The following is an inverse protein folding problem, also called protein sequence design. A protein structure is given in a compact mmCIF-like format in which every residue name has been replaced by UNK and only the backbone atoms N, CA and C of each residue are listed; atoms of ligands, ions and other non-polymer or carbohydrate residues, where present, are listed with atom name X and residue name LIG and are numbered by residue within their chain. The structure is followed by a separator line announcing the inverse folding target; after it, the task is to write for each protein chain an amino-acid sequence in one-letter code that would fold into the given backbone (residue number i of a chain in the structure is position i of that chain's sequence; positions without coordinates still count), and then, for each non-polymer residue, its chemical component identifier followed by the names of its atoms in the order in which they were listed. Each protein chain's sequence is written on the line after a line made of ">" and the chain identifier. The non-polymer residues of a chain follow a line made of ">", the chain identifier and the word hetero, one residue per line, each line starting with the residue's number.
data_IF_057126907818
#
_entry.id   IF_057126907818
#
_cell.length_a   1.000
_cell.length_b   1.000
_cell.length_c   1.000
_cell.angle_alpha   90.00
_cell.angle_beta   90.00
_cell.angle_gamma   90.00
#
_symmetry.space_group_name_H-M   'P 1'
#
loop_
_entity.id
_entity.type
_entity.pdbx_description
1 polymer ?
#
# COMPACT_ATOMS: atom_id res chain seq x y z
N UNK A 1 13.92 18.48 49.61
CA UNK A 1 14.73 17.88 48.55
C UNK A 1 16.07 16.86 49.60
N UNK A 2 16.43 17.57 50.75
CA UNK A 2 16.87 17.43 51.93
C UNK A 2 16.86 15.85 52.28
N UNK A 3 15.36 16.05 53.04
CA UNK A 3 14.11 14.94 53.64
C UNK A 3 14.19 14.13 52.78
N UNK A 4 14.23 14.09 50.71
CA UNK A 4 13.92 13.08 50.58
C UNK A 4 14.98 12.00 49.95
N UNK A 5 16.21 12.56 50.86
CA UNK A 5 17.40 11.85 50.66
C UNK A 5 17.72 11.15 51.83
N UNK A 6 16.55 10.93 52.56
CA UNK A 6 17.10 10.30 54.07
C UNK A 6 16.65 8.96 54.15
N UNK A 7 17.91 7.98 53.99
CA UNK A 7 18.23 6.91 53.65
C UNK A 7 17.40 5.78 53.31
N UNK A 8 17.31 5.05 53.01
CA UNK A 8 16.43 3.73 51.82
C UNK A 8 15.23 4.47 51.70
N UNK A 9 14.77 5.47 50.39
CA UNK A 9 13.91 5.25 50.02
C UNK A 9 13.94 4.76 48.37
N UNK A 10 13.07 4.45 47.39
CA UNK A 10 13.81 4.56 46.24
C UNK A 10 13.72 5.82 45.46
N UNK A 11 13.59 6.69 45.41
CA UNK A 11 14.39 8.01 45.16
C UNK A 11 15.44 8.26 45.25
N UNK A 12 16.26 7.71 46.34
CA UNK A 12 17.87 8.00 46.60
C UNK A 12 18.50 6.89 45.68
N UNK A 13 17.88 5.62 45.49
CA UNK A 13 18.05 4.89 44.28
C UNK A 13 18.39 5.38 42.78
N UNK A 14 17.48 6.35 42.87
CA UNK A 14 16.85 6.43 40.96
C UNK A 14 17.55 7.85 41.20
N UNK A 15 18.12 8.50 42.18
CA UNK A 15 19.32 9.47 41.93
C UNK A 15 20.63 9.09 42.24
N UNK A 16 20.93 8.10 42.98
CA UNK A 16 22.36 7.44 42.57
C UNK A 16 22.46 6.53 41.40
N UNK A 17 21.24 6.19 40.79
CA UNK A 17 21.44 5.19 39.66
C UNK A 17 21.72 6.57 37.93
N UNK A 18 20.66 7.57 38.48
CA UNK A 18 21.19 8.74 37.70
C UNK A 18 22.27 9.06 37.53
N UNK A 19 23.15 9.27 38.43
CA UNK A 19 24.48 9.80 38.66
C UNK A 19 25.44 8.83 38.26
N UNK A 20 25.44 7.67 38.48
CA UNK A 20 25.95 6.76 38.19
C UNK A 20 26.30 6.67 36.59
N UNK A 21 24.80 6.63 36.18
CA UNK A 21 24.87 6.64 34.39
C UNK A 21 25.82 7.73 34.35
N UNK A 22 25.89 9.09 34.63
CA UNK A 22 26.10 10.36 34.25
C UNK A 22 27.67 10.44 34.57
N UNK A 23 28.41 9.29 35.16
CA UNK A 23 30.17 9.33 35.72
C UNK A 23 30.40 8.33 34.49
N UNK A 24 29.93 7.45 34.08
CA UNK A 24 30.11 6.19 33.21
C UNK A 24 29.82 6.78 31.38
N UNK A 25 28.88 8.12 31.71
CA UNK A 25 29.08 8.91 30.66
C UNK A 25 30.47 9.63 30.06
N UNK A 26 30.78 10.33 30.98
CA UNK A 26 32.02 11.01 31.26
C UNK A 26 33.37 10.20 30.88
N UNK A 27 32.95 9.52 31.63
CA UNK A 27 33.97 8.24 31.21
C UNK A 27 34.65 7.73 29.83
N UNK A 28 33.83 7.56 29.32
CA UNK A 28 33.80 7.11 28.37
C UNK A 28 33.52 8.20 26.95
N UNK A 29 33.60 9.27 27.55
CA UNK A 29 33.59 10.39 26.66
C UNK A 29 35.00 10.85 26.75
N UNK A 30 35.50 10.96 27.92
CA UNK A 30 37.28 10.96 28.23
C UNK A 30 37.95 9.53 27.16
N UNK A 31 37.64 8.88 26.88
CA UNK A 31 38.36 7.56 25.78
C UNK A 31 38.23 8.33 24.50
N UNK A 32 37.69 8.52 23.87
CA UNK A 32 37.39 8.85 22.54
C UNK A 32 38.31 10.25 21.94
N UNK A 33 39.64 10.07 22.61
CA UNK A 33 40.39 11.13 21.54
C UNK A 33 41.88 10.57 20.50
N UNK A 34 41.37 9.79 20.43
CA UNK A 34 42.40 8.83 19.61
C UNK A 34 41.22 8.25 17.79
N UNK A 35 41.79 9.01 16.51
CA UNK A 35 41.55 8.44 15.73
C UNK A 35 41.58 7.07 15.28
N UNK A 36 40.34 6.35 14.92
CA UNK A 36 39.97 5.02 14.58
C UNK A 36 38.80 4.96 13.40
N UNK A 37 39.85 4.27 11.95
CA UNK A 37 39.40 3.48 11.08
C UNK A 37 38.32 2.72 10.77
N UNK A 38 37.33 2.39 10.51
CA UNK A 38 36.27 1.76 10.00
C UNK A 38 36.88 0.54 10.02
N UNK A 39 36.88 -0.42 10.85
CA UNK A 39 36.92 -1.94 10.47
C UNK A 39 35.89 -2.90 11.73
N UNK A 40 34.93 -3.46 11.05
CA UNK A 40 34.20 -4.40 12.28
C UNK A 40 35.30 -5.37 12.12
N UNK A 41 34.63 -6.28 13.41
CA UNK A 41 35.21 -7.33 13.81
C UNK A 41 34.14 -8.01 14.56
N UNK A 42 33.59 -9.56 13.80
CA UNK A 42 32.64 -10.30 14.77
C UNK A 42 33.74 -10.71 15.91
N UNK A 43 32.95 -11.13 17.21
CA UNK A 43 33.72 -11.80 18.10
C UNK A 43 32.51 -12.46 18.70
N UNK A 44 33.08 -13.88 18.47
CA UNK A 44 33.12 -15.04 19.31
C UNK A 44 32.36 -15.14 20.67
N UNK A 45 31.56 -15.60 21.12
CA UNK A 45 30.93 -15.69 22.68
C UNK A 45 32.12 -16.42 23.39
N UNK A 46 32.78 -15.93 24.79
CA UNK A 46 33.53 -16.62 25.29
C UNK A 46 33.39 -16.33 26.56
N UNK A 47 32.76 -17.23 27.34
CA UNK A 47 32.01 -16.92 29.03
C UNK A 47 32.64 -16.87 29.68
N UNK A 48 32.14 -15.37 30.40
CA UNK A 48 32.41 -15.76 32.24
C UNK A 48 30.87 -15.82 32.84
N UNK A 49 30.53 -16.53 33.72
CA UNK A 49 29.33 -16.81 34.61
C UNK A 49 29.51 -15.08 35.69
N UNK A 50 28.56 -14.60 35.68
CA UNK A 50 28.15 -13.97 36.89
C UNK A 50 26.99 -13.32 36.87
N UNK A 51 25.86 -14.44 36.69
CA UNK A 51 24.10 -13.98 36.57
C UNK A 51 24.00 -13.35 38.14
N UNK A 52 24.25 -11.84 38.21
CA UNK A 52 22.86 -11.02 38.84
C UNK A 52 21.77 -11.16 38.25
N UNK A 53 20.97 -12.68 38.68
CA UNK A 53 19.50 -12.39 38.73
C UNK A 53 18.70 -11.51 38.75
N UNK A 54 18.18 -10.70 37.83
CA UNK A 54 17.13 -9.83 37.57
C UNK A 54 16.10 -10.74 36.90
N UNK A 55 15.49 -11.14 38.15
CA UNK A 55 14.41 -12.19 37.80
C UNK A 55 13.35 -11.20 36.30
N UNK A 56 13.03 -11.88 35.65
CA UNK A 56 11.70 -11.54 34.72
C UNK A 56 10.77 -10.08 35.50
N UNK A 57 10.98 -9.52 34.92
CA UNK A 57 9.79 -8.29 34.51
C UNK A 57 9.40 -8.46 33.15
N UNK A 58 8.53 -8.99 32.76
CA UNK A 58 8.06 -8.29 31.56
C UNK A 58 7.78 -7.00 31.61
N UNK A 59 8.63 -6.21 30.97
CA UNK A 59 8.33 -4.81 30.63
C UNK A 59 6.89 -4.70 29.96
N UNK A 60 6.07 -4.67 30.80
CA UNK A 60 4.38 -4.95 30.10
C UNK A 60 4.49 -4.04 29.21
N UNK A 61 4.58 -4.27 28.20
CA UNK A 61 4.28 -3.27 26.99
C UNK A 61 3.14 -3.57 26.79
N UNK A 62 1.93 -2.48 27.68
CA UNK A 62 1.01 -2.53 27.33
C UNK A 62 0.11 -2.28 25.73
N UNK A 63 0.87 -1.59 24.54
CA UNK A 63 0.59 -1.82 23.56
C UNK A 63 0.59 -2.85 23.41
N UNK A 64 -0.01 -4.05 22.72
CA UNK A 64 -0.06 -4.82 21.47
C UNK A 64 0.69 -4.53 20.23
N UNK A 65 1.76 -5.03 20.29
CA UNK A 65 2.33 -4.76 18.56
C UNK A 65 1.65 -5.65 17.43
N UNK A 66 1.21 -5.11 16.74
CA UNK A 66 0.39 -5.54 14.96
C UNK A 66 0.52 -6.91 14.91
N UNK A 67 -0.77 -7.50 14.82
CA UNK A 67 -0.65 -9.50 14.48
C UNK A 67 -0.50 -9.09 12.80
N UNK A 68 0.79 -9.69 12.43
CA UNK A 68 1.28 -9.55 11.26
C UNK A 68 0.74 -10.91 10.16
N UNK A 69 0.10 -10.61 9.40
CA UNK A 69 0.09 -12.15 8.72
C UNK A 69 1.23 -11.74 7.95
N UNK A 70 2.43 -12.68 8.43
CA UNK A 70 3.41 -12.80 7.26
C UNK A 70 2.93 -13.66 6.50
N UNK A 71 2.50 -13.46 5.47
CA UNK A 71 2.59 -14.04 3.61
C UNK A 71 2.17 -12.90 3.03
N UNK A 72 2.19 -13.58 1.44
CA UNK A 72 1.92 -12.73 0.36
C UNK A 72 0.52 -12.90 0.59
N UNK A 73 -0.22 -11.18 0.44
CA UNK A 73 -1.34 -10.90 0.58
C UNK A 73 -1.86 -11.22 -0.79
N UNK A 74 -2.40 -12.55 -1.41
CA UNK A 74 -2.72 -12.97 -2.26
C UNK A 74 -3.72 -13.05 -2.80
N UNK A 75 -4.35 -12.90 -3.51
CA UNK A 75 -6.20 -13.10 -4.39
C UNK A 75 -7.10 -12.37 -2.91
N UNK A 76 -6.95 -13.16 -1.91
CA UNK A 76 -7.55 -13.17 -0.94
C UNK A 76 -7.84 -11.60 -0.96
N UNK A 77 -6.95 -10.51 -0.60
CA UNK A 77 -7.31 -9.26 0.11
C UNK A 77 -8.32 -8.83 -1.36
N UNK A 78 -7.89 -8.89 -2.51
CA UNK A 78 -8.87 -8.64 -3.87
C UNK A 78 -10.16 -8.80 -3.09
N UNK A 79 -10.08 -10.40 -3.14
CA UNK A 79 -11.44 -11.07 -3.19
C UNK A 79 -12.34 -10.52 -2.02
N UNK A 80 -11.70 -9.69 -0.61
CA UNK A 80 -12.10 -9.65 0.44
C UNK A 80 -12.68 -8.19 0.16
N UNK A 81 -12.06 -7.71 -0.53
CA UNK A 81 -12.56 -5.69 -0.91
C UNK A 81 -13.47 -6.10 -1.46
N UNK A 82 -14.00 -7.02 -2.74
CA UNK A 82 -15.10 -7.14 -3.49
C UNK A 82 -16.11 -7.48 -2.85
N UNK A 83 -15.91 -8.78 -2.34
CA UNK A 83 -16.93 -9.59 -1.00
C UNK A 83 -17.24 -8.56 -0.23
N UNK A 84 -16.95 -7.81 1.08
CA UNK A 84 -17.34 -6.85 1.91
C UNK A 84 -18.05 -5.97 1.24
N UNK A 85 -17.63 -5.05 -0.06
CA UNK A 85 -18.34 -4.04 -0.61
C UNK A 85 -19.78 -4.78 -1.28
N UNK A 86 -19.94 -5.99 -1.53
CA UNK A 86 -21.24 -6.55 -1.95
C UNK A 86 -21.21 -5.87 -3.82
N UNK A 87 -19.80 -6.35 -4.66
CA UNK A 87 -19.73 -5.41 -5.57
C UNK A 87 -19.49 -6.31 -6.82
N UNK A 88 -19.21 -7.57 -6.79
CA UNK A 88 -19.00 -8.81 -7.74
C UNK A 88 -20.19 -8.22 -9.08
N UNK A 89 -21.47 -7.64 -8.73
CA UNK A 89 -21.57 -7.35 -10.20
C UNK A 89 -21.24 -6.06 -10.72
N UNK A 90 -20.95 -5.11 -10.34
CA UNK A 90 -20.32 -3.28 -10.08
C UNK A 90 -18.92 -3.76 -11.05
N UNK A 91 -18.18 -4.83 -10.35
CA UNK A 91 -16.53 -5.28 -10.68
C UNK A 91 -16.58 -6.24 -12.40
N UNK A 92 -17.58 -7.03 -12.67
CA UNK A 92 -17.91 -7.46 -13.54
C UNK A 92 -18.73 -6.36 -15.19
N UNK A 93 -19.81 -5.37 -14.63
CA UNK A 93 -19.66 -4.70 -15.31
C UNK A 93 -18.71 -3.30 -16.07
N UNK A 94 -17.75 -3.12 -14.91
CA UNK A 94 -16.50 -2.18 -15.25
C UNK A 94 -15.93 -2.79 -16.34
N UNK A 95 -15.24 -3.94 -16.24
CA UNK A 95 -14.77 -5.33 -16.32
C UNK A 95 -15.44 -5.06 -18.45
N UNK A 96 -16.65 -5.26 -18.38
CA UNK A 96 -17.40 -5.59 -19.34
C UNK A 96 -17.33 -3.72 -20.25
N UNK A 97 -17.40 -2.49 -19.75
CA UNK A 97 -17.64 -1.94 -20.22
C UNK A 97 -16.30 -1.44 -20.89
N UNK A 98 -15.43 -1.84 -20.37
CA UNK A 98 -13.67 -1.83 -20.58
C UNK A 98 -13.43 -2.59 -21.78
N UNK A 99 -14.16 -3.76 -21.86
CA UNK A 99 -13.95 -4.47 -22.89
C UNK A 99 -14.66 -4.34 -24.11
N UNK A 100 -15.84 -3.62 -24.02
CA UNK A 100 -16.47 -3.21 -24.92
C UNK A 100 -15.81 -1.92 -25.28
N UNK A 101 -15.36 -1.51 -24.61
CA UNK A 101 -14.33 0.05 -24.95
C UNK A 101 -13.74 0.26 -25.43
N UNK A 102 -12.55 -0.89 -25.52
CA UNK A 102 -11.31 -1.10 -26.05
C UNK A 102 -11.76 -1.86 -27.36
N UNK A 103 -12.63 -2.54 -27.67
CA UNK A 103 -13.02 -3.64 -28.66
C UNK A 103 -13.75 -2.15 -29.67
N UNK A 104 -14.21 -1.32 -29.45
CA UNK A 104 -15.16 -0.76 -30.29
C UNK A 104 -13.54 0.82 -30.58
N UNK A 105 -12.77 0.92 -30.00
CA UNK A 105 -11.63 1.65 -30.53
C UNK A 105 -10.61 0.87 -31.40
N UNK A 106 -10.23 -0.60 -30.98
CA UNK A 106 -9.97 -1.41 -32.37
C UNK A 106 -10.32 -2.10 -33.28
N UNK A 107 -11.82 -2.03 -33.50
CA UNK A 107 -12.23 -2.08 -34.43
C UNK A 107 -12.16 -0.66 -35.19
N UNK A 108 -12.35 0.65 -34.62
CA UNK A 108 -12.74 1.25 -35.20
C UNK A 108 -11.03 1.78 -35.94
N UNK A 109 -10.01 1.69 -35.32
CA UNK A 109 -8.67 1.64 -35.89
C UNK A 109 -8.34 0.19 -37.20
N UNK A 110 -9.14 -0.99 -36.99
CA UNK A 110 -9.28 -1.63 -37.56
C UNK A 110 -9.67 -1.72 -39.12
N UNK A 111 -11.05 -0.91 -39.07
CA UNK A 111 -11.53 -0.65 -39.68
C UNK A 111 -11.34 0.58 -40.98
N UNK A 112 -10.27 1.68 -40.26
CA UNK A 112 -9.50 2.70 -40.56
C UNK A 112 -8.87 2.00 -41.65
N UNK A 113 -7.83 1.16 -41.02
CA UNK A 113 -6.91 0.28 -42.07
C UNK A 113 -7.06 -0.29 -43.01
N UNK A 114 -8.18 -1.46 -43.20
CA UNK A 114 -8.78 -1.93 -43.99
C UNK A 114 -9.37 -1.32 -44.99
N UNK A 115 -10.08 0.13 -44.87
CA UNK A 115 -10.38 0.50 -46.07
C UNK A 115 -10.04 1.60 -46.55
N UNK A 116 -8.66 2.30 -45.98
CA UNK A 116 -7.96 3.05 -46.84
C UNK A 116 -6.96 2.36 -47.90
N UNK A 117 -6.76 1.19 -48.07
CA UNK A 117 -6.42 0.50 -49.16
C UNK A 117 -7.26 0.30 -50.59
N UNK A 118 -8.59 -0.20 -49.69
CA UNK A 118 -9.95 -0.78 -50.76
C UNK A 118 -10.26 0.29 -51.46
N UNK A 119 -10.08 1.80 -51.50
CA UNK A 119 -10.73 2.50 -52.62
C UNK A 119 -12.27 2.79 -52.66
N UNK A 120 -13.08 1.76 -52.10
CA UNK A 120 -13.96 1.36 -52.50
C UNK A 120 -15.14 2.65 -51.76
N UNK A 121 -14.66 2.87 -51.29
CA UNK A 121 -15.67 3.70 -50.11
C UNK A 121 -14.85 5.19 -50.17
N UNK A 122 -16.16 6.29 -50.31
CA UNK A 122 -15.83 8.01 -50.20
C UNK A 122 -15.58 7.90 -48.79
N UNK A 123 -14.24 9.74 -48.55
CA UNK A 123 -13.81 9.39 -47.56
C UNK A 123 -14.82 9.93 -46.49
N UNK A 124 -15.73 10.29 -46.97
CA UNK A 124 -16.74 10.72 -45.86
C UNK A 124 -17.28 9.89 -45.10
N UNK A 125 -17.44 8.64 -45.89
CA UNK A 125 -17.97 7.10 -45.43
C UNK A 125 -17.28 6.40 -44.33
N UNK A 126 -16.09 6.90 -44.51
CA UNK A 126 -15.03 6.46 -43.68
C UNK A 126 -14.25 6.69 -42.76
N UNK A 127 -14.72 8.36 -42.50
CA UNK A 127 -14.02 9.27 -41.49
C UNK A 127 -15.87 9.45 -40.55
N UNK A 128 -16.64 9.07 -41.01
CA UNK A 128 -18.11 8.88 -40.52
C UNK A 128 -18.24 7.70 -39.59
N UNK A 129 -17.72 6.71 -39.75
CA UNK A 129 -18.20 5.41 -39.67
C UNK A 129 -16.96 5.73 -38.77
N UNK A 130 -16.02 5.61 -38.61
CA UNK A 130 -14.84 5.96 -37.64
C UNK A 130 -15.12 6.27 -36.61
N UNK A 131 -15.73 7.74 -37.03
CA UNK A 131 -16.20 8.84 -35.70
C UNK A 131 -17.51 8.39 -34.93
N UNK A 132 -18.51 7.47 -35.75
CA UNK A 132 -19.52 7.21 -35.08
C UNK A 132 -18.71 6.08 -33.63
N UNK A 133 -18.05 5.25 -34.30
CA UNK A 133 -17.37 3.84 -33.68
C UNK A 133 -16.47 4.31 -32.32
N UNK A 134 -15.73 5.99 -32.09
CA UNK A 134 -14.61 6.32 -31.56
C UNK A 134 -15.43 7.24 -30.50
N UNK A 135 -16.82 7.75 -31.29
CA UNK A 135 -17.72 8.58 -29.97
C UNK A 135 -18.99 7.16 -29.34
N UNK A 136 -18.96 6.46 -29.70
CA UNK A 136 -19.78 5.31 -29.16
C UNK A 136 -18.78 4.47 -28.02
N UNK A 137 -17.36 4.61 -28.28
CA UNK A 137 -16.56 4.43 -27.43
C UNK A 137 -16.51 5.00 -26.39
N UNK A 138 -16.22 6.17 -26.17
CA UNK A 138 -16.21 7.43 -25.15
C UNK A 138 -17.19 7.07 -24.37
N UNK A 139 -18.57 6.89 -24.94
CA UNK A 139 -19.79 6.68 -23.76
C UNK A 139 -19.55 5.37 -23.05
N UNK A 140 -18.95 3.93 -23.63
CA UNK A 140 -18.18 3.21 -22.69
C UNK A 140 -17.67 3.86 -21.36
N UNK A 141 -16.74 4.65 -21.89
CA UNK A 141 -15.54 4.88 -21.14
C UNK A 141 -16.00 5.92 -19.62
N UNK A 142 -17.16 7.15 -20.45
CA UNK A 142 -17.87 7.37 -19.12
C UNK A 142 -18.52 6.48 -18.30
N UNK A 143 -19.82 5.47 -19.18
CA UNK A 143 -20.36 4.14 -18.18
C UNK A 143 -19.34 3.61 -17.27
N UNK A 144 -17.89 3.37 -17.52
CA UNK A 144 -17.37 2.79 -16.87
C UNK A 144 -16.67 3.33 -15.50
N UNK A 145 -16.37 4.62 -16.04
CA UNK A 145 -15.99 5.56 -15.23
C UNK A 145 -17.13 6.23 -14.45
N UNK A 146 -18.64 6.06 -14.53
CA UNK A 146 -19.47 6.37 -13.38
C UNK A 146 -19.68 5.19 -12.65
N UNK A 147 -19.80 3.71 -13.17
CA UNK A 147 -19.90 2.77 -12.47
C UNK A 147 -18.41 2.38 -11.25
N UNK A 148 -17.46 2.42 -11.77
CA UNK A 148 -16.02 2.53 -10.82
C UNK A 148 -16.68 3.40 -9.75
N UNK A 149 -17.04 4.65 -9.92
CA UNK A 149 -17.33 5.97 -8.95
C UNK A 149 -18.29 5.48 -7.95
N UNK A 150 -19.21 4.68 -8.58
CA UNK A 150 -20.52 3.95 -7.89
C UNK A 150 -19.93 2.61 -6.77
N UNK A 151 -19.05 1.77 -7.27
CA UNK A 151 -18.34 0.78 -6.96
C UNK A 151 -17.78 1.47 -5.73
N UNK A 152 -16.71 2.62 -6.27
CA UNK A 152 -15.93 3.11 -4.54
C UNK A 152 -16.83 3.33 -3.24
N UNK A 153 -18.38 4.15 -3.74
CA UNK A 153 -18.48 4.63 -2.58
C UNK A 153 -19.21 3.57 -1.63
N UNK A 154 -19.64 2.68 -2.48
CA UNK A 154 -20.22 1.62 -2.09
C UNK A 154 -19.16 1.20 -1.06
N UNK A 155 -17.83 0.44 -1.41
CA UNK A 155 -16.79 -0.34 -0.87
C UNK A 155 -17.29 0.87 0.49
N UNK A 156 -16.37 1.78 0.07
CA UNK A 156 -16.51 3.16 1.30
C UNK A 156 -17.32 2.69 2.23
N UNK A 157 -18.57 3.46 1.53
CA UNK A 157 -19.82 2.49 3.01
C UNK A 157 -20.14 1.31 3.93
N UNK A 158 -19.63 0.06 3.36
CA UNK A 158 -19.96 -0.39 3.78
C UNK A 158 -18.40 -1.00 4.38
N UNK A 159 -17.16 -0.82 4.48
CA UNK A 159 -16.12 -0.98 4.87
C UNK A 159 -16.37 0.54 6.70
N UNK A 160 -16.60 1.50 5.98
CA UNK A 160 -16.64 2.41 7.37
C UNK A 160 -17.77 2.20 8.24
N UNK A 161 -19.03 1.63 8.07
CA UNK A 161 -19.80 1.13 8.48
C UNK A 161 -19.44 -0.42 9.39
N UNK A 162 -18.64 -1.06 8.45
CA UNK A 162 -18.21 -2.46 9.67
C UNK A 162 -17.30 -1.80 10.07
N UNK A 163 -16.16 -1.27 10.08
CA UNK A 163 -15.26 -0.72 10.61
C UNK A 163 -15.77 0.24 12.53
N UNK A 164 -16.84 1.38 12.13
CA UNK A 164 -17.04 1.79 13.05
C UNK A 164 -18.07 0.94 13.97
N UNK A 165 -18.97 0.25 13.45
CA UNK A 165 -20.01 -0.53 14.51
C UNK A 165 -18.96 -1.75 15.47
N UNK A 166 -17.85 -2.37 14.48
CA UNK A 166 -16.76 -3.18 15.55
C UNK A 166 -15.94 -2.14 16.18
N UNK A 167 -15.34 -1.27 16.59
CA UNK A 167 -14.57 -0.32 16.93
C UNK A 167 -15.60 0.51 18.18
N UNK A 168 -17.26 0.92 17.74
CA UNK A 168 -17.95 0.85 19.00
C UNK A 168 -18.14 -0.27 20.23
N UNK A 169 -18.46 -1.43 19.57
CA UNK A 169 -18.86 -2.63 19.91
C UNK A 169 -17.46 -2.99 20.82
N UNK A 170 -16.09 -2.45 20.99
CA UNK A 170 -15.39 -3.76 21.04
C UNK A 170 -14.76 -3.06 22.65
N UNK A 171 -14.22 -4.53 23.58
CA UNK A 171 -14.28 -3.57 24.72
C UNK A 171 -13.06 -2.95 25.13
N UNK A 172 -13.56 -2.63 26.50
CA UNK A 172 -12.17 -1.66 26.76
C UNK A 172 -11.11 -2.11 27.16
N UNK A 173 -10.62 -3.09 27.22
CA UNK A 173 -9.50 -3.77 27.08
C UNK A 173 -8.67 -3.17 25.74
N UNK A 174 -9.52 -3.30 24.61
CA UNK A 174 -8.97 -3.04 23.19
C UNK A 174 -8.47 -1.52 23.17
N UNK A 175 -9.46 -0.29 23.88
CA UNK A 175 -8.55 0.83 23.98
C UNK A 175 -7.99 0.78 24.79
N UNK A 176 -7.10 0.18 25.97
CA UNK A 176 -6.08 0.35 26.91
C UNK A 176 -5.24 0.17 25.99
N UNK A 177 -5.14 -1.11 25.62
CA UNK A 177 -3.98 -2.09 24.97
C UNK A 177 -3.18 -1.44 23.51
N UNK A 178 -4.41 -0.53 22.55
CA UNK A 178 -4.41 0.32 21.55
C UNK A 178 -3.88 1.99 21.11
N UNK A 179 -3.05 2.26 21.26
CA UNK A 179 -3.09 3.23 21.19
C UNK A 179 -3.93 4.33 20.22
N UNK A 180 -4.40 5.60 20.35
CA UNK A 180 -5.68 5.97 19.91
C UNK A 180 -5.41 7.02 18.58
N UNK A 181 -4.05 6.99 18.90
CA UNK A 181 -3.71 7.12 17.07
C UNK A 181 -3.07 6.32 16.07
N UNK A 182 -3.14 4.91 16.74
CA UNK A 182 -3.40 3.95 15.61
C UNK A 182 -4.65 3.86 14.90
N UNK A 183 -5.84 4.13 16.20
CA UNK A 183 -7.32 4.05 15.40
C UNK A 183 -7.41 4.99 14.45
N UNK A 184 -7.06 6.13 15.34
CA UNK A 184 -7.08 7.61 14.47
C UNK A 184 -6.73 7.62 12.72
N UNK A 185 -5.62 6.78 12.51
CA UNK A 185 -4.54 6.02 11.46
C UNK A 185 -5.56 5.57 10.45
N UNK A 186 -5.88 4.40 11.04
CA UNK A 186 -7.24 3.56 10.16
C UNK A 186 -8.42 4.62 9.68
N UNK A 187 -8.71 5.05 10.48
CA UNK A 187 -10.18 6.21 10.73
C UNK A 187 -9.62 7.12 9.58
N UNK A 188 -8.63 7.12 9.32
CA UNK A 188 -8.32 8.63 8.61
C UNK A 188 -7.97 7.88 7.48
N UNK A 189 -6.33 7.96 7.63
CA UNK A 189 -5.16 8.04 6.29
C UNK A 189 -5.70 6.15 5.53
N UNK A 190 -6.18 5.29 6.32
CA UNK A 190 -6.11 3.48 5.62
C UNK A 190 -7.98 3.72 4.73
N UNK A 191 -8.79 5.14 4.88
CA UNK A 191 -10.10 4.67 5.13
C UNK A 191 -10.00 6.20 3.65
N UNK A 192 -9.28 6.94 3.78
CA UNK A 192 -9.27 7.15 2.55
C UNK A 192 -8.73 6.92 0.95
N UNK A 193 -7.06 6.12 1.89
CA UNK A 193 -6.77 5.10 0.60
C UNK A 193 -7.76 3.94 0.09
N UNK A 194 -8.58 3.85 0.77
CA UNK A 194 -10.21 2.35 0.47
C UNK A 194 -10.81 3.47 -0.05
N UNK A 195 -11.24 4.75 -0.24
CA UNK A 195 -12.23 5.69 -0.71
C UNK A 195 -11.68 6.16 -2.24
N UNK A 196 -10.61 6.80 -2.45
CA UNK A 196 -10.29 7.34 -3.38
C UNK A 196 -8.93 6.13 -4.51
N UNK A 197 -7.73 5.99 -3.82
CA UNK A 197 -6.89 5.38 -4.20
C UNK A 197 -7.18 3.93 -4.85
N UNK A 198 -8.06 3.40 -4.20
CA UNK A 198 -8.02 1.97 -4.43
C UNK A 198 -9.14 1.64 -5.54
N UNK A 199 -10.19 2.39 -5.42
CA UNK A 199 -11.45 2.33 -6.51
C UNK A 199 -10.82 2.73 -7.96
N UNK A 200 -9.80 4.21 -7.94
CA UNK A 200 -9.24 4.53 -9.41
C UNK A 200 -7.90 3.48 -9.02
N UNK A 201 -6.71 3.32 -8.79
CA UNK A 201 -6.15 1.91 -9.10
C UNK A 201 -6.33 1.13 -9.60
N UNK A 202 -7.26 0.15 -8.83
CA UNK A 202 -8.03 -0.74 -9.61
C UNK A 202 -8.56 -0.55 -11.00
N UNK A 203 -9.35 0.70 -11.31
CA UNK A 203 -9.94 0.69 -12.77
C UNK A 203 -8.58 1.03 -13.55
N UNK A 204 -7.69 1.59 -13.51
CA UNK A 204 -6.15 1.83 -14.25
C UNK A 204 -5.92 0.05 -14.51
N UNK A 205 -5.36 -0.49 -13.60
CA UNK A 205 -4.95 -1.69 -13.84
C UNK A 205 -5.87 -2.82 -14.16
N UNK A 206 -7.09 -2.72 -14.11
CA UNK A 206 -8.24 -3.27 -15.63
C UNK A 206 -8.05 -2.97 -16.71
N UNK A 207 -7.59 -1.55 -16.84
CA UNK A 207 -8.26 -0.69 -18.13
C UNK A 207 -6.64 -1.15 -18.91
N UNK A 208 -5.68 -0.96 -17.70
CA UNK A 208 -4.15 -1.60 -18.64
C UNK A 208 -3.88 -2.98 -19.18
N UNK A 209 -4.72 -3.79 -18.01
CA UNK A 209 -4.65 -5.48 -17.64
C UNK A 209 -5.21 -5.58 -19.88
N UNK A 210 -6.26 -5.28 -20.01
CA UNK A 210 -6.91 -5.39 -21.30
C UNK A 210 -6.63 -4.39 -22.23
N UNK A 211 -6.06 -3.61 -22.27
CA UNK A 211 -5.62 -2.71 -23.21
C UNK A 211 -4.06 -3.92 -23.62
N UNK A 212 -3.49 -4.49 -22.85
CA UNK A 212 -1.70 -5.04 -23.19
C UNK A 212 -2.63 -6.31 -23.74
N UNK A 213 -3.50 -6.91 -23.57
CA UNK A 213 -4.04 -7.98 -23.98
C UNK A 213 -5.10 -7.88 -25.62
N UNK A 214 -5.27 -6.45 -25.78
CA UNK A 214 -5.86 -6.41 -26.97
C UNK A 214 -5.05 -6.13 -27.81
N UNK A 215 -3.70 -5.47 -27.31
CA UNK A 215 -2.62 -5.29 -28.10
C UNK A 215 -1.82 -6.41 -28.92
N UNK A 216 -1.48 -6.99 -27.63
CA UNK A 216 -1.27 -8.74 -28.07
C UNK A 216 -1.86 -9.68 -28.87
N UNK A 217 -3.46 -9.28 -28.84
CA UNK A 217 -4.08 -10.08 -29.65
C UNK A 217 -4.13 -9.68 -31.06
N UNK A 218 -3.96 -8.27 -31.58
CA UNK A 218 -4.05 -7.67 -32.55
C UNK A 218 -2.57 -7.80 -33.20
N UNK A 219 -1.40 -7.79 -32.45
CA UNK A 219 -0.39 -8.49 -32.84
C UNK A 219 -0.37 -10.00 -33.45
N UNK A 220 -0.60 -11.03 -32.78
CA UNK A 220 -0.72 -12.00 -33.46
C UNK A 220 -1.38 -12.27 -34.24
N UNK A 221 -2.67 -11.68 -34.51
CA UNK A 221 -3.48 -11.49 -35.75
C UNK A 221 -2.47 -10.81 -36.99
N UNK A 222 -2.01 -10.17 -37.12
CA UNK A 222 -0.77 -9.89 -38.25
C UNK A 222 0.19 -10.38 -38.64
N UNK A 223 0.93 -10.75 -37.07
CA UNK A 223 2.57 -11.24 -37.27
C UNK A 223 2.16 -12.29 -36.19
N UNK A 224 1.70 -13.51 -36.37
CA UNK A 224 2.07 -14.71 -35.33
C UNK A 224 3.03 -14.91 -35.06
N UNK A 225 4.08 -15.06 -36.13
CA UNK A 225 5.83 -15.16 -35.90
C UNK A 225 6.09 -14.18 -34.30
N UNK A 226 5.87 -13.12 -33.95
CA UNK A 226 5.83 -12.34 -32.68
C UNK A 226 5.91 -12.99 -31.74
N UNK A 227 4.80 -13.87 -31.26
CA UNK A 227 4.48 -14.66 -30.79
C UNK A 227 5.72 -15.61 -29.80
N UNK A 228 6.38 -16.06 -30.76
CA UNK A 228 7.62 -16.85 -30.35
C UNK A 228 8.81 -15.95 -29.55
N UNK A 229 9.04 -14.57 -29.81
CA UNK A 229 9.81 -13.44 -28.21
C UNK A 229 9.00 -12.87 -27.55
N UNK A 230 7.46 -12.48 -28.13
CA UNK A 230 6.45 -12.11 -26.83
C UNK A 230 6.40 -13.02 -25.50
N UNK A 231 6.54 -14.18 -26.09
CA UNK A 231 5.76 -15.31 -24.69
C UNK A 231 7.30 -15.53 -23.89
N UNK A 232 8.55 -15.37 -24.40
CA UNK A 232 9.44 -14.94 -23.59
C UNK A 232 9.35 -14.14 -22.51
N UNK A 233 9.37 -12.52 -23.07
CA UNK A 233 8.89 -11.57 -22.93
C UNK A 233 8.16 -11.48 -21.72
N UNK A 234 6.46 -11.81 -21.63
CA UNK A 234 6.51 -12.02 -20.92
C UNK A 234 6.41 -12.67 -19.54
N UNK A 235 7.09 -13.73 -19.75
CA UNK A 235 7.49 -14.33 -18.43
C UNK A 235 8.91 -13.81 -17.88
N UNK A 236 9.26 -13.55 -18.79
CA UNK A 236 10.90 -12.45 -18.12
C UNK A 236 10.03 -11.21 -17.15
N UNK A 237 9.02 -10.59 -17.78
CA UNK A 237 8.26 -9.53 -16.95
C UNK A 237 7.42 -9.93 -15.64
N UNK A 238 6.88 -11.38 -15.69
CA UNK A 238 6.12 -11.69 -15.00
C UNK A 238 7.37 -11.86 -13.63
N UNK A 239 8.04 -12.96 -13.99
CA UNK A 239 9.60 -13.46 -12.92
C UNK A 239 10.09 -11.66 -12.36
N UNK A 240 10.17 -10.77 -13.47
CA UNK A 240 11.25 -9.66 -12.62
C UNK A 240 10.15 -8.87 -11.70
N UNK A 241 8.60 -8.59 -12.00
CA UNK A 241 7.81 -7.98 -11.27
C UNK A 241 7.54 -8.70 -9.87
N UNK A 242 7.38 -10.36 -10.22
CA UNK A 242 7.22 -11.20 -8.90
C UNK A 242 8.36 -11.15 -8.04
N UNK A 243 9.55 -10.45 -8.65
CA UNK A 243 11.15 -10.52 -7.53
C UNK A 243 10.96 -8.56 -7.05
N UNK A 244 10.52 -7.88 -7.96
CA UNK A 244 10.18 -6.90 -7.19
C UNK A 244 8.95 -6.71 -6.47
N UNK A 245 7.80 -6.83 -6.37
CA UNK A 245 6.81 -6.75 -4.82
C UNK A 245 7.06 -7.49 -3.83
N UNK A 246 8.01 -8.78 -3.85
CA UNK A 246 8.69 -8.75 -2.34
C UNK A 246 9.48 -7.74 -1.78
N UNK A 247 10.20 -7.33 -2.81
CA UNK A 247 11.02 -6.44 -2.20
C UNK A 247 10.19 -5.09 -1.60
N UNK A 248 9.35 -4.50 -2.93
CA UNK A 248 8.70 -3.34 -2.80
C UNK A 248 8.15 -3.18 -1.23
N UNK A 249 7.33 -4.47 -1.00
CA UNK A 249 6.40 -4.47 0.27
C UNK A 249 7.07 -4.24 1.28
N UNK A 250 8.32 -4.89 1.37
CA UNK A 250 9.35 -4.58 2.47
C UNK A 250 9.95 -3.34 3.04
N UNK A 251 10.63 -2.72 1.29
CA UNK A 251 10.94 -0.72 1.46
C UNK A 251 8.91 -0.38 1.92
N UNK A 252 8.18 -0.40 1.61
CA UNK A 252 7.02 0.79 1.76
C UNK A 252 6.90 0.65 3.44
N UNK A 253 6.85 -0.60 3.64
CA UNK A 253 6.89 -1.30 5.34
C UNK A 253 7.73 -0.04 6.34
N UNK A 254 9.21 -0.51 5.54
CA UNK A 254 10.23 0.28 6.02
C UNK A 254 9.59 1.98 6.01
N UNK A 255 9.69 2.96 4.88
CA UNK A 255 8.93 3.55 4.74
C UNK A 255 7.86 4.39 5.60
N UNK A 256 7.10 3.47 5.71
CA UNK A 256 5.93 3.51 6.90
C UNK A 256 6.62 3.65 7.92
N UNK A 257 7.50 3.21 8.61
CA UNK A 257 8.23 3.31 10.06
C UNK A 257 8.92 4.34 10.30
N UNK A 258 10.13 4.85 9.54
CA UNK A 258 10.68 6.09 9.52
C UNK A 258 9.53 7.57 9.21
N UNK A 259 8.73 7.53 8.76
CA UNK A 259 7.95 8.61 8.99
C UNK A 259 7.23 8.96 10.05
N UNK A 260 6.87 8.13 11.08
CA UNK A 260 5.97 8.71 12.12
C UNK A 260 6.91 9.10 13.17
N UNK A 261 8.33 8.44 13.25
CA UNK A 261 9.15 9.45 14.23
C UNK A 261 8.94 10.99 13.99
N UNK A 262 9.19 11.05 12.48
CA UNK A 262 9.18 12.40 11.78
C UNK A 262 8.50 13.35 12.87
N UNK A 263 6.90 12.81 12.33
CA UNK A 263 5.56 13.33 12.96
C UNK A 263 5.53 13.03 14.92
N UNK A 264 5.63 12.56 14.82
CA UNK A 264 5.63 12.36 16.64
C UNK A 264 7.02 13.52 17.60
N UNK A 265 7.83 13.43 16.48
CA UNK A 265 9.15 14.67 16.95
C UNK A 265 8.37 16.16 17.08
N UNK A 266 7.57 16.04 15.57
CA UNK A 266 7.14 17.55 15.39
C UNK A 266 6.22 17.79 16.12
N UNK A 267 5.37 16.79 16.80
CA UNK A 267 4.13 17.26 17.53
C UNK A 267 5.07 17.33 19.06
N UNK A 268 5.72 16.59 19.40
CA UNK A 268 6.10 16.82 20.99
C UNK A 268 7.43 18.28 21.58
N UNK A 269 7.61 18.48 20.19
CA UNK A 269 8.42 19.55 19.63
C UNK A 269 7.13 21.08 20.26
N UNK A 270 5.71 20.80 19.53
CA UNK A 270 4.72 22.19 19.19
C UNK A 270 4.39 22.12 20.64
N UNK A 271 4.16 20.97 21.35
CA UNK A 271 4.21 21.07 22.62
C UNK A 271 5.18 21.55 23.86
N UNK A 272 6.04 21.35 23.41
CA UNK A 272 7.16 21.58 24.39
C UNK A 272 8.13 23.06 24.06
N UNK A 273 7.41 23.49 23.22
CA UNK A 273 7.74 24.86 22.64
C UNK A 273 8.51 25.73 23.40
N UNK A 274 7.54 25.92 24.72
CA UNK A 274 8.06 26.67 25.65
C UNK A 274 9.29 26.52 26.62
N UNK A 275 9.30 24.99 26.87
CA UNK A 275 10.44 24.03 27.91
C UNK A 275 11.96 24.67 26.80
N UNK A 276 11.51 23.96 25.36
CA UNK A 276 12.91 24.15 24.43
C UNK A 276 13.44 25.43 24.55
N UNK A 277 12.81 26.86 24.57
CA UNK A 277 13.18 27.75 24.28
C UNK A 277 13.66 28.50 26.08
N UNK A 278 13.11 27.97 27.03
CA UNK A 278 13.34 28.41 28.13
C UNK A 278 15.35 27.60 28.80
N UNK A 279 15.09 26.11 28.09
CA UNK A 279 16.35 25.95 28.15
C UNK A 279 17.51 26.40 26.90
N UNK A 280 17.44 27.08 26.04
CA UNK A 280 18.13 27.81 24.85
C UNK A 280 18.73 26.06 23.75
N UNK A 281 17.29 25.02 23.89
CA UNK A 281 17.79 23.52 23.34
C UNK A 281 17.50 23.99 21.44
N UNK A 282 16.99 24.97 21.31
CA UNK A 282 16.30 24.94 19.71
C UNK A 282 17.49 24.18 18.79
N UNK A 283 18.45 24.73 18.95
CA UNK A 283 19.54 23.77 17.80
C UNK A 283 19.73 22.31 17.77
N UNK A 284 19.53 21.90 18.87
CA UNK A 284 19.58 20.55 19.02
C UNK A 284 18.48 20.17 18.62
N UNK A 285 16.76 20.41 18.97
CA UNK A 285 15.74 20.24 18.53
C UNK A 285 15.86 20.05 16.85
N UNK A 286 16.75 20.98 16.17
CA UNK A 286 16.36 21.45 14.98
C UNK A 286 17.40 20.26 14.02
N UNK A 287 18.39 19.82 14.77
CA UNK A 287 19.68 18.93 14.27
C UNK A 287 18.75 17.64 14.84
N UNK A 288 18.26 17.44 15.11
CA UNK A 288 17.74 16.20 15.69
C UNK A 288 16.43 15.84 14.52
N UNK A 289 15.84 16.74 14.00
CA UNK A 289 14.57 16.54 13.50
C UNK A 289 15.00 16.93 12.13
N UNK A 290 16.15 17.34 11.69
CA UNK A 290 16.70 17.04 10.20
C UNK A 290 17.52 15.85 9.71
N UNK A 291 17.73 15.26 11.11
CA UNK A 291 18.61 13.22 11.01
C UNK A 291 17.08 12.94 10.65
N UNK A 292 15.83 13.04 11.00
CA UNK A 292 14.87 12.06 11.13
C UNK A 292 14.37 12.51 9.73
N UNK A 293 14.23 13.45 9.27
CA UNK A 293 13.83 13.74 7.62
C UNK A 293 14.71 12.98 6.83
N UNK A 294 16.39 13.15 7.22
CA UNK A 294 16.96 12.63 6.03
C UNK A 294 17.09 11.50 6.13
N UNK A 295 16.86 10.36 7.10
CA UNK A 295 16.44 9.54 7.25
C UNK A 295 15.14 8.67 6.60
N UNK A 296 14.45 9.52 6.80
CA UNK A 296 12.76 9.15 6.10
C UNK A 296 12.90 9.78 4.68
N UNK A 297 13.20 10.73 4.18
CA UNK A 297 14.07 11.06 2.78
C UNK A 297 15.09 9.97 1.92
N UNK A 298 15.91 9.36 2.95
CA UNK A 298 16.73 8.79 2.31
C UNK A 298 16.44 7.17 1.89
N UNK A 299 15.25 6.47 2.66
CA UNK A 299 14.28 5.23 2.71
C UNK A 299 13.32 5.62 1.53
N UNK A 300 12.49 6.46 1.27
CA UNK A 300 11.55 7.26 0.14
C UNK A 300 12.92 7.10 -1.06
N UNK A 301 13.72 7.70 -1.44
CA UNK A 301 14.67 7.36 -2.44
C UNK A 301 15.19 6.07 -2.55
N UNK A 302 15.37 5.23 -1.88
CA UNK A 302 15.14 4.32 -2.33
C UNK A 302 14.11 2.81 -2.74
N UNK A 303 12.96 3.68 -1.96
CA UNK A 303 11.53 3.15 -2.47
C UNK A 303 11.09 3.84 -3.90
N UNK A 304 11.76 4.95 -3.99
CA UNK A 304 11.51 5.31 -5.86
C UNK A 304 12.39 4.71 -6.51
N UNK A 305 13.64 4.70 -6.29
CA UNK A 305 15.10 3.63 -6.99
C UNK A 305 14.54 2.08 -7.26
N UNK A 306 13.86 1.82 -6.30
CA UNK A 306 13.17 0.16 -6.61
C UNK A 306 12.80 0.33 -7.64
N UNK A 307 11.68 1.04 -7.60
CA UNK A 307 10.25 1.08 -8.70
C UNK A 307 11.14 1.73 -10.03
N UNK A 308 11.88 2.31 -9.84
CA UNK A 308 12.64 2.80 -11.51
C UNK A 308 13.32 1.69 -11.67
N UNK A 309 13.53 0.69 -10.93
CA UNK A 309 14.82 -0.43 -11.63
C UNK A 309 13.80 -1.14 -11.90
N UNK A 310 12.34 -1.58 -11.58
CA UNK A 310 11.50 -2.72 -12.59
C UNK A 310 11.26 -1.98 -13.81
N UNK A 311 10.63 -0.79 -13.74
CA UNK A 311 10.28 -0.63 -14.97
C UNK A 311 11.23 -0.02 -16.19
N UNK A 312 12.51 0.23 -15.99
CA UNK A 312 13.35 0.21 -16.80
C UNK A 312 13.96 -1.39 -17.37
N UNK A 313 13.46 -2.13 -16.60
CA UNK A 313 13.78 -3.63 -16.93
C UNK A 313 12.31 -4.43 -17.66
N UNK A 314 11.54 -4.05 -17.08
CA UNK A 314 10.32 -4.22 -18.39
C UNK A 314 10.29 -3.83 -19.47
N UNK A 315 10.70 -2.34 -19.42
CA UNK A 315 10.57 -1.61 -20.76
C UNK A 315 12.17 -1.84 -21.61
N UNK A 316 13.05 -2.64 -21.32
CA UNK A 316 14.01 -2.72 -21.92
C UNK A 316 13.57 -4.15 -22.46
N UNK A 317 12.70 -5.10 -21.61
CA UNK A 317 12.53 -6.69 -22.43
C UNK A 317 11.18 -6.08 -23.59
N UNK A 318 10.37 -5.01 -23.41
CA UNK A 318 9.57 -4.65 -24.71
C UNK A 318 10.40 -4.23 -25.66
N UNK A 319 11.30 -2.88 -25.25
CA UNK A 319 11.70 -2.95 -26.63
C UNK A 319 12.32 -3.80 -27.38
N UNK A 320 13.29 -5.25 -26.91
CA UNK A 320 13.39 -6.42 -27.22
C UNK A 320 12.07 -6.81 -28.30
N UNK A 321 11.31 -6.90 -27.79
CA UNK A 321 9.97 -7.12 -28.34
C UNK A 321 9.72 -6.46 -29.87
N UNK A 322 9.63 -5.17 -29.25
CA UNK A 322 9.40 -3.92 -30.60
C UNK A 322 10.80 -4.47 -31.73
N UNK A 323 11.84 -4.08 -31.66
CA UNK A 323 12.71 -4.38 -32.37
C UNK A 323 12.94 -5.52 -33.27
N UNK A 324 12.92 -6.59 -33.01
CA UNK A 324 12.50 -7.73 -32.75
C UNK A 324 11.10 -7.85 -33.80
N UNK A 325 10.22 -7.48 -33.51
CA UNK A 325 8.92 -7.78 -34.77
C UNK A 325 8.94 -6.99 -35.74
N UNK A 326 9.92 -5.48 -35.78
CA UNK A 326 10.15 -4.94 -36.21
C UNK A 326 10.77 -5.64 -37.36
N UNK A 327 12.00 -5.81 -37.20
CA UNK A 327 12.60 -7.20 -38.02
C UNK A 327 11.96 -8.23 -38.76
N UNK A 328 11.33 -8.69 -38.21
CA UNK A 328 10.70 -9.78 -38.62
C UNK A 328 9.64 -9.03 -39.86
N UNK A 329 8.85 -8.24 -39.28
CA UNK A 329 7.63 -7.63 -40.38
C UNK A 329 8.49 -6.72 -41.45
N UNK A 330 9.96 -6.85 -41.48
CA UNK A 330 10.58 -5.98 -42.17
C UNK A 330 11.55 -7.34 -43.33
N UNK A 331 11.39 -8.46 -42.63
CA UNK A 331 12.09 -9.42 -43.16
C UNK A 331 10.70 -10.28 -44.15
N UNK A 332 9.31 -10.25 -43.65
CA UNK A 332 8.73 -10.59 -44.66
C UNK A 332 8.55 -10.05 -46.21
N UNK A 333 8.04 -11.17 -47.23
CA UNK A 333 8.06 -10.74 -48.82
C UNK A 333 7.14 -9.92 -49.25
N UNK A 334 7.44 -8.90 -49.99
CA UNK A 334 7.14 -7.55 -50.26
C UNK A 334 5.58 -8.43 -51.10
N UNK A 335 4.21 -7.82 -50.14
CA UNK A 335 3.01 -8.05 -50.70
C UNK A 335 2.14 -9.01 -49.63
N UNK A 336 2.84 -9.84 -48.59
CA UNK A 336 2.63 -10.74 -47.75
C UNK A 336 1.75 -9.59 -47.04
N UNK A 337 2.08 -8.92 -46.73
CA UNK A 337 0.96 -8.12 -45.73
C UNK A 337 0.40 -6.77 -46.09
N UNK A 338 -1.11 -6.16 -45.75
CA UNK A 338 -1.06 -4.70 -46.40
C UNK A 338 -0.37 -3.67 -46.06
N UNK A 339 -0.44 -2.50 -46.60
CA UNK A 339 0.52 -1.64 -45.49
C UNK A 339 -0.13 -0.76 -44.57
N UNK A 340 -1.49 -0.93 -44.43
CA UNK A 340 -2.53 -0.36 -43.23
C UNK A 340 -2.12 -1.52 -42.02
N UNK A 341 -1.95 -2.57 -42.35
CA UNK A 341 -2.21 -3.15 -41.17
C UNK A 341 -0.92 -3.26 -40.70
N UNK A 342 0.44 -3.31 -41.80
CA UNK A 342 1.96 -3.17 -41.17
C UNK A 342 2.15 -1.97 -39.96
N UNK A 343 1.60 -0.72 -40.36
CA UNK A 343 1.41 0.73 -39.76
C UNK A 343 0.62 0.19 -38.76
N UNK A 344 -0.30 -0.64 -38.90
CA UNK A 344 -1.14 -0.46 -37.46
C UNK A 344 -0.43 -1.68 -36.85
N UNK A 345 0.37 -2.37 -36.78
CA UNK A 345 0.94 -3.57 -35.73
C UNK A 345 1.61 -2.77 -35.20
N UNK A 346 3.03 -1.46 -35.90
CA UNK A 346 3.78 -0.88 -35.52
C UNK A 346 3.45 0.28 -34.45
N UNK A 347 2.18 0.84 -34.70
CA UNK A 347 1.86 1.54 -34.09
C UNK A 347 1.42 1.21 -33.08
N UNK A 348 0.63 0.06 -32.68
CA UNK A 348 0.40 -0.84 -31.50
C UNK A 348 1.47 -1.45 -30.83
N UNK A 349 2.48 -2.04 -31.50
CA UNK A 349 3.94 -2.27 -30.86
C UNK A 349 4.30 -1.16 -29.67
N UNK A 350 4.43 -0.24 -30.25
CA UNK A 350 5.03 0.94 -29.97
C UNK A 350 4.13 1.57 -28.38
N UNK A 351 2.92 1.79 -28.72
CA UNK A 351 1.84 1.70 -27.70
C UNK A 351 2.14 0.53 -26.47
N UNK A 352 2.23 -0.21 -26.77
CA UNK A 352 2.58 -1.82 -25.66
C UNK A 352 3.56 -1.28 -24.60
N UNK A 353 4.85 -0.67 -24.51
CA UNK A 353 5.64 -0.69 -23.79
C UNK A 353 4.98 0.57 -23.13
N UNK A 354 4.58 1.81 -23.17
CA UNK A 354 4.26 2.85 -22.26
C UNK A 354 3.13 2.26 -21.29
N UNK A 355 2.03 1.56 -22.44
CA UNK A 355 0.97 0.55 -21.61
C UNK A 355 1.19 -0.24 -20.87
N UNK A 356 2.29 -0.89 -20.61
CA UNK A 356 2.88 -1.74 -19.77
C UNK A 356 3.62 -1.03 -18.75
N UNK A 357 4.35 0.02 -19.11
CA UNK A 357 5.05 0.71 -17.81
C UNK A 357 3.78 1.32 -16.87
N UNK A 358 2.79 1.40 -17.74
CA UNK A 358 1.93 2.04 -16.92
C UNK A 358 0.94 1.31 -15.67
N UNK A 359 0.91 -0.32 -16.92
CA UNK A 359 0.05 -1.24 -15.67
C UNK A 359 1.06 -1.49 -14.73
N UNK A 360 2.48 -1.85 -15.07
CA UNK A 360 2.91 -2.10 -13.97
C UNK A 360 3.42 -1.24 -12.39
N UNK A 361 3.30 -0.18 -12.75
CA UNK A 361 3.10 1.20 -12.22
C UNK A 361 1.65 1.42 -11.18
N UNK A 362 0.80 1.14 -11.99
CA UNK A 362 -0.53 0.76 -11.23
C UNK A 362 -0.71 -0.14 -10.21
N UNK A 363 -0.57 -1.82 -11.02
CA UNK A 363 -0.32 -2.67 -10.38
C UNK A 363 0.71 -2.75 -9.09
N UNK A 364 2.02 -1.81 -8.98
CA UNK A 364 2.47 -1.64 -7.78
C UNK A 364 1.95 -0.86 -6.68
N UNK A 365 1.42 0.07 -7.45
CA UNK A 365 0.39 1.01 -5.97
C UNK A 365 -0.70 0.25 -5.35
N UNK A 366 -1.50 -0.59 -6.27
CA UNK A 366 -2.73 -1.08 -6.19
C UNK A 366 -2.12 -2.52 -4.89
N UNK A 367 -1.34 -2.95 -4.74
CA UNK A 367 -0.47 -3.47 -3.95
C UNK A 367 -0.21 -3.13 -2.67
N UNK A 368 0.33 -2.00 -2.76
CA UNK A 368 0.75 -1.22 -1.31
C UNK A 368 -0.90 -0.80 -0.47
N UNK A 369 -1.50 -0.31 -1.44
CA UNK A 369 -2.66 0.44 -0.68
C UNK A 369 -3.77 -0.57 -0.65
N UNK A 370 -3.52 -2.11 -0.58
CA UNK A 370 -4.44 -3.19 -0.22
C UNK A 370 -3.82 -3.67 1.33
N UNK A 371 -2.92 -3.17 1.54
CA UNK A 371 -2.30 -3.39 3.04
C UNK A 371 -3.04 -2.58 4.05
N UNK A 372 -3.72 -1.32 3.07
CA UNK A 372 -4.67 -0.49 4.34
C UNK A 372 -5.99 -1.33 4.10
N UNK A 373 -6.55 -1.63 3.14
CA UNK A 373 -7.61 -2.86 3.39
C UNK A 373 -7.55 -4.00 4.42
N UNK A 374 -6.53 -5.03 4.47
CA UNK A 374 -6.43 -5.72 5.45
C UNK A 374 -6.19 -5.59 7.15
N UNK A 375 -5.71 -4.11 7.40
CA UNK A 375 -5.52 -3.44 8.41
C UNK A 375 -7.13 -2.68 8.97
N UNK A 376 -8.08 -2.74 7.91
CA UNK A 376 -9.14 -1.78 8.28
C UNK A 376 -9.80 -3.41 8.82
N UNK A 377 -9.70 -4.58 8.09
CA UNK A 377 -10.21 -5.88 7.96
C UNK A 377 -10.21 -5.95 9.32
N UNK A 378 -9.02 -6.36 10.09
CA UNK A 378 -8.63 -6.78 11.37
C UNK A 378 -9.55 -6.06 12.23
N UNK A 379 -9.60 -4.44 12.20
CA UNK A 379 -10.97 -3.72 13.23
C UNK A 379 -12.07 -3.85 12.94
N UNK A 380 -12.51 -4.57 11.69
CA UNK A 380 -13.43 -4.64 11.63
C UNK A 380 -14.36 -6.04 12.18
N UNK A 381 -13.13 -6.87 12.38
CA UNK A 381 -13.33 -8.66 13.33
C UNK A 381 -12.79 -8.26 14.62
N UNK A 382 -13.31 -7.15 14.86
CA UNK A 382 -13.15 -7.07 16.74
C UNK A 382 -13.88 -7.98 17.58
N UNK A 383 -13.54 -8.65 18.68
CA UNK A 383 -14.39 -8.97 19.54
C UNK A 383 -15.34 -7.86 20.14
N UNK A 384 -16.73 -8.03 20.08
CA UNK A 384 -17.74 -7.47 20.21
C UNK A 384 -18.48 -7.80 21.79
N UNK A 385 -18.50 -6.85 22.85
CA UNK A 385 -19.07 -6.65 24.27
C UNK A 385 -20.16 -7.49 23.95
N UNK A 386 -20.38 -7.61 24.87
CA UNK A 386 -21.99 -8.49 25.27
C UNK A 386 -23.16 -7.28 24.46
N UNK A 387 -23.92 -7.65 23.81
CA UNK A 387 -25.59 -7.09 23.35
C UNK A 387 -26.11 -6.08 24.19
N UNK A 388 -26.06 -5.03 24.08
CA UNK A 388 -26.48 -3.97 25.03
C UNK A 388 -27.92 -4.80 25.22
N UNK A 389 -28.82 -4.94 24.63
CA UNK A 389 -30.14 -5.39 25.16
C UNK A 389 -29.84 -6.88 25.03
N UNK A 390 -30.31 -7.31 25.73
CA UNK A 390 -31.02 -9.16 25.67
C UNK A 390 -32.20 -8.90 25.83
N UNK A 391 -33.03 -9.72 25.32
CA UNK A 391 -34.60 -9.60 25.23
C UNK A 391 -35.26 -10.35 25.94
N UNK A 392 -34.89 -11.34 26.54
CA UNK A 392 -35.18 -12.62 26.97
C UNK A 392 -34.90 -12.32 29.05
N UNK A 393 -34.17 -11.21 28.89
CA UNK A 393 -33.51 -11.30 30.64
C UNK A 393 -33.83 -9.42 30.50
N UNK A 394 -34.77 -8.85 30.05
CA UNK A 394 -34.69 -7.21 30.45
C UNK A 394 -35.48 -7.60 32.09
N UNK A 395 -34.99 -6.46 32.96
CA UNK A 395 -35.49 -6.27 33.80
C UNK A 395 -37.20 -5.42 34.29
N UNK A 396 -37.70 -5.14 34.75
CA UNK A 396 -39.25 -4.72 34.56
C UNK A 396 -39.05 -3.41 34.51
N UNK A 397 -39.93 -2.74 34.17
CA UNK A 397 -40.14 -1.08 34.03
C UNK A 397 -39.95 -0.01 34.69
N UNK A 398 -40.21 -1.26 36.37
CA UNK A 398 -40.00 -0.31 37.70
C UNK A 398 -38.73 -0.64 38.03
N UNK A 399 -37.66 -0.63 37.37
CA UNK A 399 -36.27 -1.29 37.65
C UNK A 399 -35.59 -0.07 37.16
N UNK A 400 -34.41 0.29 38.32
CA UNK A 400 -34.37 -0.22 39.74
C UNK A 400 -35.40 0.63 40.92
N UNK A 401 -35.73 -0.33 41.41
CA UNK A 401 -36.79 -0.02 42.68
C UNK A 401 -35.97 0.46 44.21
N UNK A 402 -35.25 0.03 44.00
CA UNK A 402 -34.48 0.31 45.86
C UNK A 402 -33.04 0.27 45.49
N UNK A 403 -31.92 0.22 44.72
CA UNK A 403 -30.91 1.00 44.59
C UNK A 403 -30.05 -0.07 44.79
N UNK A 404 -30.34 -1.23 45.94
CA UNK A 404 -29.62 -1.77 46.32
C UNK A 404 -28.32 -2.94 45.76
N UNK A 405 -27.23 -2.53 46.32
CA UNK A 405 -25.73 -3.52 45.40
C UNK A 405 -25.18 -4.05 46.71
N UNK A 406 -25.28 -5.70 46.03
CA UNK A 406 -24.86 -6.64 46.89
C UNK A 406 -23.76 -7.17 46.48
N UNK A 407 -21.98 -7.22 46.47
CA UNK A 407 -21.10 -7.79 46.31
C UNK A 407 -20.93 -8.96 46.84
N UNK A 408 -20.94 -10.07 45.91
CA UNK A 408 -20.57 -11.62 46.65
C UNK A 408 -19.24 -11.96 45.82
N UNK A 409 -17.95 -12.38 46.25
CA UNK A 409 -16.99 -13.09 45.92
C UNK A 409 -16.42 -12.12 44.65
N UNK A 410 -16.80 -11.03 44.50
CA UNK A 410 -15.94 -10.14 42.91
C UNK A 410 -14.78 -10.21 42.80
N UNK A 411 -13.73 -10.62 42.48
CA UNK A 411 -12.73 -10.55 41.83
C UNK A 411 -12.55 -10.37 40.10
N UNK A 412 -11.75 -8.83 40.51
CA UNK A 412 -11.50 -8.05 39.09
C UNK A 412 -9.49 -8.55 39.03
N UNK A 413 -9.27 -8.30 37.78
CA UNK A 413 -8.03 -8.33 37.54
C UNK A 413 -7.92 -7.24 36.13
N UNK A 414 -6.88 -6.06 36.74
CA UNK A 414 -6.70 -4.91 36.03
C UNK A 414 -5.31 -5.68 35.23
#
# INVERSE_FOLDING_TARGET
>A
YEELLQFGTAFEQLVNAHQDSKTTLYSNAAKEGAMIQYQQPMLQQQGSEAEISTGNLPSVQLTQEEERELGGAGLKTYKDYVSVSKGWFLLVLIVLAQCVFVALQYLATYWLAATIQSHRFSVGIVVGVYAVMTTASCLFAYVRSLVAAHFGLKASREFFSGFMDSVFRAPMLFFDSTPTGRIMTRASSDLCILDFDIPFTMTFVISGTVEVAATVVVMIMVTWQVVLVAVPAVIGVLYIQRYYIASARELVRINGTTKAPVMNYAAESMLGVVTIRAFAATNRFIQTNLQLIDMDATMFFYTNAALEWVLLRVEAMQIVVIVTSSILLVMLPAGSVAPGFLGLCLSYALTLSSAQVFLTRFYSNLENYMISVERIKQFMHLPSEPPAVISDRRPAPSWPSEGKINLENLRVRT
#
